data_IF_018241045705
#
_entry.id   IF_018241045705
#
_cell.length_a   1.000
_cell.length_b   1.000
_cell.length_c   1.000
_cell.angle_alpha   90.00
_cell.angle_beta   90.00
_cell.angle_gamma   90.00
#
_symmetry.space_group_name_H-M   'P 1'
#
loop_
_entity.id
_entity.type
_entity.pdbx_description
1 polymer ?
#
# COMPACT_ATOMS: atom_id res chain seq x y z
N UNK A 1 18.09 12.96 31.08
CA UNK A 1 17.19 12.19 31.07
C UNK A 1 16.67 11.28 29.86
N UNK A 2 16.17 10.51 30.55
CA UNK A 2 16.11 8.85 30.28
C UNK A 2 14.89 8.65 29.40
N UNK A 3 14.61 8.86 28.50
CA UNK A 3 13.25 8.04 27.73
C UNK A 3 13.70 6.52 27.26
N UNK A 4 12.01 5.85 28.13
CA UNK A 4 12.22 4.68 28.29
C UNK A 4 10.61 4.06 27.63
N UNK A 5 10.61 2.96 27.18
CA UNK A 5 9.45 2.47 26.97
C UNK A 5 8.79 1.05 27.63
N UNK A 6 7.69 1.51 28.55
CA UNK A 6 6.61 1.15 29.98
C UNK A 6 5.82 0.25 29.01
N UNK A 7 5.67 -1.16 29.12
CA UNK A 7 4.62 -1.88 28.62
C UNK A 7 3.45 -1.46 29.71
N UNK A 8 2.19 -1.00 28.55
CA UNK A 8 0.88 -0.96 29.01
C UNK A 8 -0.16 -2.07 29.73
N UNK A 9 0.44 -3.37 29.44
CA UNK A 9 -0.35 -4.27 29.42
C UNK A 9 0.59 -5.32 29.13
N UNK A 10 -0.07 -6.75 29.27
CA UNK A 10 0.42 -8.26 28.67
C UNK A 10 1.08 -8.08 27.52
N UNK A 11 1.98 -8.76 27.31
CA UNK A 11 2.12 -9.69 25.44
C UNK A 11 1.46 -10.15 25.28
N UNK A 12 0.05 -9.94 23.93
CA UNK A 12 -0.62 -10.39 23.30
C UNK A 12 0.15 -11.49 22.95
N UNK A 13 -0.21 -12.72 22.50
CA UNK A 13 0.44 -13.97 22.08
C UNK A 13 -0.62 -14.98 21.19
N UNK A 14 -0.69 -14.82 20.09
CA UNK A 14 -0.96 -15.59 19.10
C UNK A 14 -0.53 -17.15 19.33
N UNK A 15 -1.26 -18.43 19.11
CA UNK A 15 -0.85 -19.82 18.88
C UNK A 15 0.24 -19.48 17.23
N UNK A 16 0.26 -19.05 16.28
CA UNK A 16 0.83 -18.77 15.43
C UNK A 16 2.12 -18.23 15.49
N UNK A 17 2.65 -17.70 16.73
CA UNK A 17 4.08 -17.01 17.11
C UNK A 17 3.62 -15.52 16.96
N UNK A 18 2.27 -14.64 16.76
CA UNK A 18 2.07 -13.19 16.76
C UNK A 18 1.93 -12.45 18.09
N UNK A 19 2.55 -11.79 18.04
CA UNK A 19 2.95 -10.83 18.97
C UNK A 19 2.34 -9.04 19.12
N UNK A 20 1.74 -8.55 20.13
CA UNK A 20 1.38 -7.31 20.05
C UNK A 20 1.37 -6.77 21.20
N UNK A 21 1.81 -5.18 21.41
CA UNK A 21 1.84 -4.72 22.60
C UNK A 21 1.83 -3.15 22.25
N UNK A 22 1.05 -2.24 23.17
CA UNK A 22 1.44 -1.35 23.31
C UNK A 22 2.24 -0.92 24.99
N UNK A 23 3.02 0.79 24.64
CA UNK A 23 3.58 1.11 25.35
C UNK A 23 3.47 2.28 25.78
N UNK A 24 3.70 3.31 26.79
CA UNK A 24 3.52 4.22 27.08
C UNK A 24 4.98 4.45 27.18
N UNK A 25 5.42 6.05 25.71
CA UNK A 25 6.52 6.68 26.06
C UNK A 25 7.21 7.40 27.29
N UNK A 26 7.76 7.45 28.13
CA UNK A 26 8.16 7.64 29.84
C UNK A 26 9.33 8.21 29.59
N UNK A 27 9.27 9.74 30.64
CA UNK A 27 10.64 10.89 30.68
C UNK A 27 10.70 10.35 32.21
N UNK A 28 12.17 10.17 32.86
CA UNK A 28 11.53 10.11 34.36
C UNK A 28 10.36 9.41 35.15
N UNK A 29 10.13 8.38 33.98
CA UNK A 29 8.75 7.55 34.99
C UNK A 29 7.43 8.53 34.47
N UNK A 30 7.30 9.66 33.80
CA UNK A 30 6.03 9.93 33.69
C UNK A 30 5.77 10.14 32.01
N UNK A 31 4.77 9.40 31.96
CA UNK A 31 4.28 9.32 30.54
C UNK A 31 4.35 10.22 30.05
N UNK A 32 4.65 10.33 28.80
CA UNK A 32 4.97 12.01 27.70
C UNK A 32 4.24 11.12 26.08
N UNK A 33 4.04 9.84 25.71
CA UNK A 33 3.53 9.39 24.45
C UNK A 33 3.11 8.02 24.62
N UNK A 34 2.79 7.68 23.84
CA UNK A 34 2.23 6.25 23.29
C UNK A 34 3.05 5.52 22.18
N UNK A 35 2.94 3.92 22.13
CA UNK A 35 3.54 3.43 20.66
C UNK A 35 3.00 2.03 20.20
N UNK A 36 2.50 1.76 19.78
CA UNK A 36 2.10 -0.19 19.63
C UNK A 36 3.36 -0.61 18.61
N UNK A 37 3.52 -1.71 18.62
CA UNK A 37 4.22 -2.58 17.88
C UNK A 37 3.15 -4.16 17.92
N UNK A 38 3.42 -4.04 17.09
CA UNK A 38 2.27 -6.07 16.00
C UNK A 38 3.77 -6.63 15.66
N UNK A 39 3.42 -7.48 15.35
CA UNK A 39 4.18 -8.40 14.13
C UNK A 39 2.94 -8.57 13.41
N UNK A 40 3.22 -8.53 11.91
CA UNK A 40 2.73 -8.27 10.37
C UNK A 40 2.35 -10.01 10.36
N UNK A 41 0.45 -9.18 10.00
CA UNK A 41 -0.18 -10.55 9.81
C UNK A 41 -0.05 -11.68 8.85
N UNK A 42 1.06 -10.70 7.30
CA UNK A 42 0.79 -11.47 6.22
C UNK A 42 2.34 -11.90 6.35
N UNK A 43 3.46 -11.23 6.53
CA UNK A 43 5.15 -11.44 6.67
C UNK A 43 5.29 -12.59 8.23
N UNK A 44 4.67 -12.93 9.08
CA UNK A 44 4.07 -13.25 10.17
C UNK A 44 5.34 -12.67 11.34
N UNK A 45 6.00 -13.72 12.03
CA UNK A 45 6.38 -12.85 13.13
C UNK A 45 7.57 -12.60 13.17
N UNK A 46 8.26 -12.71 12.03
CA UNK A 46 9.89 -12.12 11.86
C UNK A 46 9.76 -10.92 11.18
N UNK A 47 8.47 -10.01 10.94
CA UNK A 47 8.14 -8.80 10.61
C UNK A 47 7.09 -8.28 11.52
N UNK A 48 7.86 -6.76 11.93
CA UNK A 48 7.05 -6.04 13.17
C UNK A 48 6.71 -4.81 12.35
N UNK A 49 5.44 -4.52 13.02
CA UNK A 49 4.55 -3.42 12.63
C UNK A 49 4.83 -2.40 13.78
N UNK A 50 5.45 -1.34 13.51
CA UNK A 50 5.95 -0.35 14.38
C UNK A 50 4.72 1.08 13.99
N UNK A 51 3.07 1.42 15.00
CA UNK A 51 1.98 1.94 14.88
C UNK A 51 1.83 3.11 16.04
N UNK A 52 1.14 4.14 15.81
CA UNK A 52 0.68 5.08 16.98
C UNK A 52 1.64 5.58 17.57
N UNK A 53 2.69 5.79 17.29
CA UNK A 53 3.80 6.51 17.51
C UNK A 53 3.21 7.95 18.02
N UNK A 54 2.91 8.72 19.42
CA UNK A 54 2.64 9.62 19.38
C UNK A 54 3.42 10.44 20.75
N UNK A 55 3.65 11.54 20.72
CA UNK A 55 4.25 12.47 21.51
C UNK A 55 3.42 13.47 22.00
N UNK A 56 3.06 13.93 23.14
CA UNK A 56 2.55 14.74 23.38
C UNK A 56 3.10 15.83 23.02
N UNK A 57 2.09 16.93 23.20
CA UNK A 57 2.84 18.12 21.82
C UNK A 57 3.77 18.88 23.40
N UNK A 58 3.59 19.49 24.72
CA UNK A 58 4.63 19.69 25.48
C UNK A 58 5.93 19.07 25.19
N UNK A 59 5.80 17.72 25.06
CA UNK A 59 6.96 17.12 24.96
C UNK A 59 7.77 16.89 23.46
N UNK A 60 7.27 17.28 22.68
CA UNK A 60 7.50 17.47 20.95
C UNK A 60 8.84 18.18 21.02
N UNK A 61 9.67 17.52 19.77
CA UNK A 61 10.59 18.57 19.47
C UNK A 61 12.09 18.74 20.55
N UNK A 62 11.76 17.18 20.90
CA UNK A 62 12.44 17.10 22.46
C UNK A 62 13.69 15.32 22.23
N UNK A 63 13.60 15.24 21.11
CA UNK A 63 14.39 13.31 20.61
C UNK A 63 13.42 12.43 21.34
N UNK A 64 11.95 12.83 22.09
CA UNK A 64 11.78 11.60 22.34
C UNK A 64 11.41 10.74 21.42
N UNK A 65 10.44 10.65 20.24
CA UNK A 65 9.51 10.03 19.09
C UNK A 65 11.50 9.38 18.50
N UNK A 66 11.99 9.86 18.65
CA UNK A 66 13.38 9.15 18.02
C UNK A 66 14.10 7.82 19.03
N UNK A 67 14.19 8.79 20.37
CA UNK A 67 14.48 7.32 21.50
C UNK A 67 13.32 6.63 21.37
N UNK A 68 12.45 6.78 21.57
CA UNK A 68 10.92 5.84 21.24
C UNK A 68 11.07 5.11 19.75
N UNK A 69 11.40 5.29 19.05
CA UNK A 69 11.46 4.76 18.01
C UNK A 69 12.57 3.16 17.77
N UNK A 70 13.94 4.14 18.61
CA UNK A 70 14.98 3.17 18.60
C UNK A 70 14.74 1.92 19.68
N UNK A 71 14.22 2.47 20.87
CA UNK A 71 13.16 1.52 22.25
C UNK A 71 12.41 0.41 21.34
N UNK A 72 11.69 0.70 20.54
CA UNK A 72 11.03 0.08 19.82
C UNK A 72 11.29 -1.08 18.83
N UNK A 73 12.58 -0.39 17.96
CA UNK A 73 13.33 -1.38 17.25
C UNK A 73 13.82 -2.33 18.00
N UNK A 74 14.81 -1.73 19.64
CA UNK A 74 15.13 -3.19 20.28
C UNK A 74 14.06 -4.18 20.55
N UNK A 75 12.90 -3.78 21.21
CA UNK A 75 11.46 -4.48 21.40
C UNK A 75 11.93 -5.26 20.19
N UNK A 76 11.62 -5.34 19.41
CA UNK A 76 10.74 -5.78 18.02
C UNK A 76 12.58 -6.76 18.10
N UNK A 77 13.70 -6.46 18.29
CA UNK A 77 14.84 -7.38 17.94
C UNK A 77 14.75 -8.41 19.02
N UNK A 78 14.01 -8.57 20.27
CA UNK A 78 13.75 -9.14 21.28
C UNK A 78 12.54 -10.05 21.16
N UNK A 79 11.79 -9.64 20.41
CA UNK A 79 10.66 -10.77 19.50
C UNK A 79 11.31 -11.37 18.57
N UNK A 80 12.50 -11.11 18.10
CA UNK A 80 12.68 -12.40 16.61
C UNK A 80 12.78 -11.31 15.70
N UNK A 81 12.24 -10.63 15.61
CA UNK A 81 11.61 -9.64 13.93
C UNK A 81 13.33 -9.62 13.36
N UNK A 82 12.99 -9.97 12.14
CA UNK A 82 13.99 -9.48 10.89
C UNK A 82 14.12 -7.90 10.37
N UNK A 83 13.15 -7.47 10.71
CA UNK A 83 12.27 -6.14 9.79
C UNK A 83 11.54 -5.42 10.28
N UNK A 84 11.64 -4.42 10.61
CA UNK A 84 10.57 -2.97 11.18
C UNK A 84 9.78 -2.44 10.24
N UNK A 85 8.09 -2.46 10.43
CA UNK A 85 7.97 -1.60 9.28
C UNK A 85 6.77 -0.63 9.70
N UNK A 86 6.75 0.61 8.78
CA UNK A 86 5.40 1.66 9.47
C UNK A 86 4.59 2.21 8.46
N UNK A 87 3.72 2.98 8.19
CA UNK A 87 3.05 3.79 7.79
C UNK A 87 2.88 4.60 8.18
N UNK A 88 3.31 6.42 7.52
CA UNK A 88 3.11 7.28 7.86
C UNK A 88 2.77 8.50 6.92
N UNK A 89 1.72 9.11 7.55
CA UNK A 89 0.78 9.99 6.61
C UNK A 89 1.92 10.92 5.87
N UNK A 90 1.19 11.56 4.63
CA UNK A 90 2.14 12.38 3.62
C UNK A 90 2.20 13.47 4.41
N UNK A 91 0.93 14.06 5.30
CA UNK A 91 1.09 15.22 5.97
C UNK A 91 1.44 15.60 7.16
N UNK A 92 2.35 13.96 7.72
CA UNK A 92 2.99 14.37 9.02
C UNK A 92 4.45 14.38 8.98
N UNK A 93 5.03 15.69 8.04
CA UNK A 93 6.19 16.23 7.98
C UNK A 93 7.12 15.64 8.95
N UNK A 94 7.23 15.51 10.48
CA UNK A 94 7.59 15.30 11.45
C UNK A 94 8.09 14.07 11.71
N UNK A 95 7.18 13.12 11.43
CA UNK A 95 7.22 11.57 11.29
C UNK A 95 8.12 10.87 9.84
N UNK A 96 7.69 11.50 9.00
CA UNK A 96 8.87 11.81 7.58
C UNK A 96 9.83 11.60 7.92
N UNK A 97 10.50 12.76 8.43
CA UNK A 97 11.45 13.46 9.27
C UNK A 97 12.39 12.11 10.31
N UNK A 98 11.61 11.75 10.91
CA UNK A 98 11.76 10.93 11.90
C UNK A 98 12.22 9.26 10.96
N UNK A 99 11.70 8.60 10.22
CA UNK A 99 11.50 7.80 9.74
C UNK A 99 13.15 7.52 8.95
N UNK A 100 13.04 8.60 7.99
CA UNK A 100 14.36 9.49 7.07
C UNK A 100 15.56 9.49 7.94
N UNK A 101 15.78 9.73 9.44
CA UNK A 101 16.65 9.87 9.74
C UNK A 101 17.39 8.78 10.59
N UNK A 102 15.99 7.76 10.82
CA UNK A 102 16.23 6.32 11.49
C UNK A 102 16.79 5.00 10.81
N UNK A 103 16.84 5.97 8.93
CA UNK A 103 17.46 5.00 7.70
C UNK A 103 16.11 3.64 7.66
N UNK A 104 14.76 4.35 7.72
CA UNK A 104 13.65 3.75 7.19
C UNK A 104 13.61 3.94 6.02
N UNK A 105 13.93 2.73 4.75
CA UNK A 105 13.70 3.09 3.25
C UNK A 105 11.99 2.67 3.03
N UNK A 106 11.71 3.48 2.04
CA UNK A 106 10.75 3.93 1.40
C UNK A 106 9.98 2.54 0.88
N UNK A 107 9.26 1.72 0.05
CA UNK A 107 8.77 0.66 -0.04
C UNK A 107 7.78 1.05 -1.30
N UNK A 108 6.60 1.31 -1.32
CA UNK A 108 5.55 1.94 -1.41
C UNK A 108 5.07 3.25 -0.73
N UNK A 109 3.78 3.55 -1.67
CA UNK A 109 2.94 5.04 -1.29
C UNK A 109 1.89 4.41 -1.64
N UNK A 110 0.44 5.21 -0.88
CA UNK A 110 -0.28 5.35 -1.74
C UNK A 110 -0.72 6.73 -1.87
N UNK A 111 -1.16 6.66 -3.45
CA UNK A 111 -1.22 7.87 -4.19
C UNK A 111 -3.14 8.28 -3.83
N UNK A 112 -3.51 9.47 -4.08
CA UNK A 112 -5.02 9.95 -3.97
C UNK A 112 -5.07 10.87 -5.13
N UNK A 113 -6.31 10.77 -5.55
CA UNK A 113 -6.54 12.09 -6.60
C UNK A 113 -8.47 12.45 -6.38
N UNK A 114 -8.39 13.57 -5.95
CA UNK A 114 -10.28 14.44 -6.24
C UNK A 114 -10.43 13.55 -7.73
N UNK A 115 -12.16 13.20 -7.72
CA UNK A 115 -12.26 12.96 -9.01
C UNK A 115 -13.40 14.46 -9.44
N UNK A 116 -12.72 15.51 -9.64
CA UNK A 116 -13.29 16.69 -9.27
C UNK A 116 -12.90 17.06 -11.31
N UNK A 117 -13.70 18.30 -11.46
CA UNK A 117 -13.60 18.68 -13.13
C UNK A 117 -13.95 17.94 -14.28
N UNK A 118 -14.04 18.13 -15.58
CA UNK A 118 -14.67 17.22 -16.75
C UNK A 118 -13.68 15.64 -16.28
N UNK A 119 -14.66 14.96 -17.16
CA UNK A 119 -14.11 13.15 -17.48
C UNK A 119 -13.10 13.82 -18.53
N UNK A 120 -11.88 13.20 -18.24
CA UNK A 120 -11.16 13.22 -19.54
C UNK A 120 -11.01 12.00 -20.73
N UNK A 121 -11.16 13.01 -21.89
CA UNK A 121 -11.79 12.01 -23.10
C UNK A 121 -10.38 11.24 -23.66
N UNK A 122 -10.32 9.55 -23.61
CA UNK A 122 -9.90 8.91 -24.51
C UNK A 122 -9.55 9.65 -25.91
N UNK A 123 -7.82 9.62 -25.96
CA UNK A 123 -7.28 9.76 -27.45
C UNK A 123 -8.21 9.21 -28.79
N UNK A 124 -8.18 9.54 -29.43
CA UNK A 124 -9.18 8.73 -30.98
C UNK A 124 -8.12 7.33 -31.19
N UNK A 125 -9.43 6.43 -31.88
CA UNK A 125 -9.21 5.78 -32.24
C UNK A 125 -8.89 4.58 -30.81
N UNK A 126 -8.96 5.28 -29.37
CA UNK A 126 -8.55 4.53 -27.61
C UNK A 126 -10.15 4.14 -27.44
N UNK A 127 -10.39 3.17 -27.08
CA UNK A 127 -11.55 2.54 -26.07
C UNK A 127 -11.69 2.14 -24.76
N UNK A 128 -12.37 2.14 -24.00
CA UNK A 128 -12.22 1.48 -22.76
C UNK A 128 -13.56 0.55 -22.78
N UNK A 129 -13.41 -1.14 -22.38
CA UNK A 129 -14.61 -1.49 -22.58
C UNK A 129 -14.46 -2.69 -21.77
N UNK A 130 -15.90 -3.36 -21.28
CA UNK A 130 -15.41 -4.73 -19.83
C UNK A 130 -14.83 -5.52 -20.54
N UNK A 131 -13.92 -6.35 -20.27
CA UNK A 131 -13.40 -7.70 -20.17
C UNK A 131 -14.15 -8.82 -20.56
N UNK A 132 -14.30 -9.60 -21.31
CA UNK A 132 -14.88 -10.62 -21.87
C UNK A 132 -14.46 -11.91 -20.85
N UNK A 133 -14.93 -12.85 -21.03
CA UNK A 133 -15.22 -14.52 -20.50
C UNK A 133 -13.58 -15.15 -20.48
N UNK A 134 -13.89 -14.48 -21.79
CA UNK A 134 -12.78 -15.55 -22.70
C UNK A 134 -11.24 -14.21 -22.85
N UNK A 135 -11.21 -13.66 -22.08
CA UNK A 135 -9.99 -12.49 -21.71
C UNK A 135 -9.62 -12.76 -20.55
N UNK A 136 -10.60 -13.07 -19.56
CA UNK A 136 -10.40 -12.89 -18.29
C UNK A 136 -9.56 -14.07 -17.51
N UNK A 137 -9.42 -15.23 -17.84
CA UNK A 137 -8.71 -16.39 -17.49
C UNK A 137 -7.72 -15.72 -17.38
N UNK A 138 -7.23 -15.46 -18.53
CA UNK A 138 -5.52 -15.39 -19.40
C UNK A 138 -5.52 -14.05 -18.36
N UNK A 139 -5.70 -13.43 -18.03
CA UNK A 139 -5.62 -11.73 -17.57
C UNK A 139 -5.64 -12.54 -15.59
N UNK A 140 -6.45 -13.25 -15.48
CA UNK A 140 -6.42 -13.37 -13.66
C UNK A 140 -5.08 -14.40 -13.43
N UNK A 141 -4.72 -15.49 -14.57
CA UNK A 141 -3.17 -16.07 -14.52
C UNK A 141 -2.06 -15.20 -14.32
N UNK A 142 -2.12 -14.09 -14.88
CA UNK A 142 -0.87 -13.22 -15.07
C UNK A 142 -1.16 -12.31 -14.04
N UNK A 143 -1.96 -11.90 -13.48
CA UNK A 143 -2.29 -10.79 -12.53
C UNK A 143 -1.78 -11.78 -11.26
N UNK A 144 -2.03 -12.99 -10.62
CA UNK A 144 -1.94 -13.59 -9.79
C UNK A 144 -0.31 -13.81 -9.79
N UNK A 145 0.59 -13.95 -10.88
CA UNK A 145 2.18 -14.43 -10.89
C UNK A 145 2.56 -13.12 -10.64
N UNK A 146 2.10 -11.81 -11.20
CA UNK A 146 2.49 -10.64 -10.90
C UNK A 146 2.41 -10.09 -9.54
N UNK A 147 0.99 -10.44 -9.00
CA UNK A 147 0.93 -10.29 -7.30
C UNK A 147 2.18 -11.12 -6.78
N UNK A 148 2.05 -12.09 -6.93
CA UNK A 148 2.51 -13.22 -6.13
C UNK A 148 4.65 -12.90 -6.04
N UNK A 149 4.68 -12.75 -7.61
CA UNK A 149 6.50 -11.81 -7.77
C UNK A 149 6.61 -10.54 -6.97
N UNK A 150 6.01 -9.61 -6.69
CA UNK A 150 5.76 -8.64 -5.49
C UNK A 150 5.88 -8.72 -4.16
N UNK A 151 5.23 -9.83 -4.01
CA UNK A 151 5.24 -10.04 -2.17
C UNK A 151 6.67 -11.05 -2.17
N UNK A 152 6.89 -11.80 -3.00
CA UNK A 152 8.22 -12.64 -3.06
C UNK A 152 9.89 -11.50 -3.26
N UNK A 153 9.41 -10.65 -3.68
CA UNK A 153 10.16 -9.53 -3.83
C UNK A 153 10.23 -8.42 -2.41
N UNK A 154 9.37 -8.95 -1.71
CA UNK A 154 9.43 -8.10 -0.39
C UNK A 154 9.91 -9.33 0.85
N UNK A 155 10.49 -10.34 0.36
CA UNK A 155 10.79 -11.40 1.13
C UNK A 155 9.72 -12.43 1.57
N UNK A 156 8.33 -12.89 1.40
CA UNK A 156 7.64 -13.77 1.53
C UNK A 156 8.14 -15.03 0.63
N UNK A 157 8.19 -16.62 1.41
CA UNK A 157 8.42 -17.88 0.44
C UNK A 157 7.41 -17.99 -0.76
N UNK A 158 7.88 -18.26 -1.57
CA UNK A 158 7.59 -18.32 -3.27
C UNK A 158 5.11 -19.01 -2.64
N UNK A 159 5.79 -19.92 -2.26
CA UNK A 159 4.62 -21.00 -2.02
C UNK A 159 3.88 -20.12 -1.23
N UNK A 160 3.64 -19.57 -0.01
CA UNK A 160 3.28 -18.02 0.21
C UNK A 160 2.68 -17.54 -0.35
N UNK A 161 3.28 -16.67 -0.96
CA UNK A 161 3.17 -15.68 -1.86
C UNK A 161 2.51 -16.44 -2.86
N UNK A 162 2.05 -17.11 -3.51
CA UNK A 162 1.22 -18.20 -4.37
C UNK A 162 0.21 -18.08 -3.58
N UNK A 163 0.09 -18.90 -2.51
CA UNK A 163 -1.45 -18.74 -1.92
C UNK A 163 -1.41 -17.94 -1.23
N UNK A 164 -1.02 -16.76 -1.00
CA UNK A 164 -2.04 -15.30 -1.10
C UNK A 164 -2.60 -15.04 -1.96
N UNK A 165 -1.84 -15.07 -3.27
CA UNK A 165 -2.34 -14.44 -4.77
C UNK A 165 -3.59 -15.30 -4.92
N UNK A 166 -3.69 -16.55 -4.59
CA UNK A 166 -5.06 -17.23 -4.52
C UNK A 166 -6.00 -16.80 -3.64
N UNK A 167 -5.58 -16.90 -2.38
CA UNK A 167 -6.78 -15.83 -1.60
C UNK A 167 -7.24 -14.68 -1.81
N UNK A 168 -6.47 -14.25 -2.55
CA UNK A 168 -6.89 -12.13 -2.01
C UNK A 168 -7.31 -12.22 -3.62
N UNK A 169 -6.76 -12.73 -4.47
CA UNK A 169 -7.63 -12.93 -5.90
C UNK A 169 -9.38 -13.43 -5.53
N UNK A 170 -9.36 -14.46 -5.06
CA UNK A 170 -10.51 -15.50 -4.59
C UNK A 170 -11.43 -14.34 -4.14
N UNK A 171 -11.21 -13.83 -2.93
CA UNK A 171 -11.28 -13.21 -1.81
C UNK A 171 -11.85 -11.49 -2.69
N UNK A 172 -11.16 -10.89 -3.59
CA UNK A 172 -11.68 -9.72 -4.05
C UNK A 172 -12.55 -9.91 -5.11
N UNK A 173 -12.48 -11.04 -5.93
CA UNK A 173 -13.29 -11.83 -7.33
C UNK A 173 -14.06 -12.97 -7.13
N UNK A 174 -15.12 -12.74 -5.75
CA UNK A 174 -15.78 -13.98 -5.79
C UNK A 174 -16.75 -14.94 -6.61
N UNK A 175 -17.25 -13.75 -7.18
CA UNK A 175 -17.80 -14.20 -8.79
C UNK A 175 -17.43 -13.93 -10.09
N UNK A 176 -15.65 -13.89 -10.07
CA UNK A 176 -14.85 -13.57 -11.75
C UNK A 176 -15.84 -12.17 -12.23
N UNK A 177 -15.83 -11.74 -13.16
CA UNK A 177 -16.34 -10.84 -13.55
C UNK A 177 -17.98 -10.33 -13.07
N UNK A 178 -18.54 -10.89 -13.08
CA UNK A 178 -19.91 -10.54 -12.02
C UNK A 178 -19.65 -10.26 -10.64
N UNK A 179 -18.28 -10.11 -10.17
CA UNK A 179 -18.17 -9.51 -8.67
C UNK A 179 -18.68 -8.17 -8.86
N UNK A 180 -19.83 -7.37 -7.81
CA UNK A 180 -20.13 -6.46 -8.06
C UNK A 180 -19.40 -5.18 -7.59
N UNK A 181 -19.62 -4.20 -7.42
CA UNK A 181 -18.94 -2.87 -7.67
C UNK A 181 -17.02 -3.07 -7.92
N UNK A 182 -16.66 -3.95 -8.86
CA UNK A 182 -15.74 -4.29 -9.75
C UNK A 182 -15.82 -4.48 -10.55
N UNK A 183 -14.78 -3.47 -12.03
CA UNK A 183 -14.65 -3.13 -12.84
C UNK A 183 -13.47 -3.62 -13.57
N UNK A 184 -13.39 -4.56 -14.12
CA UNK A 184 -12.46 -5.18 -15.00
C UNK A 184 -12.43 -4.64 -16.72
N UNK A 185 -11.55 -3.95 -16.85
CA UNK A 185 -12.00 -3.31 -18.40
C UNK A 185 -10.79 -3.83 -19.59
N UNK A 186 -10.69 -3.83 -20.37
CA UNK A 186 -9.56 -3.71 -21.64
C UNK A 186 -9.38 -2.37 -22.53
N UNK A 187 -8.36 -2.11 -22.20
CA UNK A 187 -8.25 -0.42 -23.25
C UNK A 187 -7.97 -1.19 -24.90
N UNK A 188 -8.51 -0.74 -25.31
CA UNK A 188 -8.06 -0.83 -27.35
C UNK A 188 -7.54 0.16 -27.96
N UNK A 189 -6.53 0.08 -29.13
CA UNK A 189 -6.38 1.13 -29.70
C UNK A 189 -6.23 0.87 -30.69
N UNK A 190 -7.04 1.16 -31.67
CA UNK A 190 -7.46 0.75 -33.61
C UNK A 190 -7.75 -0.68 -33.31
N UNK A 191 -8.92 -0.72 -32.16
CA UNK A 191 -8.99 -2.59 -32.29
C UNK A 191 -8.30 -3.83 -31.61
N UNK A 192 -6.55 -3.27 -31.24
CA UNK A 192 -5.93 -3.80 -31.16
C UNK A 192 -5.78 -3.58 -29.23
N UNK A 193 -6.12 -4.72 -28.81
CA UNK A 193 -5.90 -4.76 -26.74
C UNK A 193 -4.37 -4.59 -26.90
N UNK A 194 -4.25 -3.04 -25.72
CA UNK A 194 -2.94 -2.44 -25.41
C UNK A 194 -2.70 -2.11 -24.03
N UNK A 195 -4.22 -3.01 -23.52
CA UNK A 195 -3.72 -2.52 -21.95
C UNK A 195 -5.33 -3.24 -20.77
N UNK A 196 -4.84 -3.57 -19.60
CA UNK A 196 -5.93 -3.99 -18.75
C UNK A 196 -5.76 -2.95 -17.63
N UNK A 197 -7.27 -2.90 -16.89
CA UNK A 197 -7.44 -2.29 -15.52
C UNK A 197 -8.25 -2.63 -14.73
N UNK A 198 -8.00 -3.08 -13.58
CA UNK A 198 -8.99 -3.42 -12.53
C UNK A 198 -9.35 -2.44 -11.31
N UNK A 199 -10.35 -1.82 -11.36
CA UNK A 199 -10.95 -1.21 -10.79
C UNK A 199 -11.79 -1.33 -9.44
N UNK A 200 -11.77 -1.47 -8.80
CA UNK A 200 -12.72 -1.26 -7.61
C UNK A 200 -13.60 -0.16 -7.29
N UNK A 201 -14.59 -0.24 -6.73
CA UNK A 201 -15.75 0.78 -6.31
C UNK A 201 -16.42 0.45 -5.18
N UNK A 202 -16.59 -0.19 -4.67
CA UNK A 202 -17.22 -0.87 -3.55
C UNK A 202 -17.24 -0.06 -2.07
N UNK A 203 -16.12 0.43 -1.89
CA UNK A 203 -15.79 1.62 -1.00
C UNK A 203 -16.30 3.32 -1.24
N UNK A 204 -16.06 4.16 -0.19
CA UNK A 204 -15.84 5.60 -0.50
C UNK A 204 -15.18 5.92 -1.93
N UNK A 205 -13.98 5.49 -1.83
CA UNK A 205 -13.12 5.78 -2.69
C UNK A 205 -13.24 4.85 -3.92
N UNK A 206 -12.62 4.99 -4.95
CA UNK A 206 -12.56 4.34 -5.97
C UNK A 206 -11.01 3.66 -5.61
N UNK A 207 -10.63 2.18 -5.90
CA UNK A 207 -9.32 1.99 -5.88
C UNK A 207 -8.94 1.29 -7.09
N UNK A 208 -7.53 1.37 -7.53
CA UNK A 208 -7.35 1.13 -9.32
C UNK A 208 -6.30 -0.20 -8.08
N UNK A 209 -6.80 -2.01 -8.33
CA UNK A 209 -6.02 -3.10 -7.70
C UNK A 209 -4.74 -3.07 -9.07
N UNK A 210 -5.08 -3.07 -10.04
CA UNK A 210 -4.11 -3.45 -11.22
C UNK A 210 -4.42 -2.35 -12.30
N UNK A 211 -3.21 -1.78 -12.84
CA UNK A 211 -2.95 -1.52 -14.12
C UNK A 211 -2.17 -1.42 -15.04
N UNK A 212 -2.25 -2.25 -15.95
CA UNK A 212 -1.18 -3.18 -16.76
C UNK A 212 -1.71 -2.56 -18.87
N UNK A 213 -0.16 -2.03 -18.86
CA UNK A 213 -0.10 -2.18 -20.52
C UNK A 213 0.76 -3.07 -21.00
N UNK A 214 0.39 -3.76 -21.84
CA UNK A 214 1.15 -4.90 -22.78
C UNK A 214 2.22 -4.15 -23.24
N UNK A 215 3.26 -5.11 -22.80
CA UNK A 215 4.82 -5.04 -23.18
C UNK A 215 5.30 -4.43 -24.39
N UNK A 216 4.80 -4.77 -25.67
CA UNK A 216 4.95 -4.19 -26.58
C UNK A 216 3.93 -2.41 -27.14
N UNK A 217 2.99 -2.12 -26.19
CA UNK A 217 2.57 -0.79 -26.60
C UNK A 217 2.62 0.26 -25.54
N UNK A 218 3.90 -0.27 -24.57
CA UNK A 218 4.31 0.28 -23.60
C UNK A 218 4.99 1.99 -24.36
N UNK A 219 5.06 3.03 -23.85
CA UNK A 219 5.48 3.91 -24.23
C UNK A 219 4.62 5.06 -25.35
N UNK A 220 3.40 4.38 -25.51
CA UNK A 220 2.61 4.94 -26.13
C UNK A 220 1.42 5.83 -25.48
N UNK A 221 1.91 6.53 -23.99
CA UNK A 221 0.86 7.02 -23.81
C UNK A 221 -0.38 5.96 -23.09
N UNK A 222 -0.70 4.55 -23.46
CA UNK A 222 -1.64 3.65 -22.70
C UNK A 222 -1.87 3.65 -21.76
N UNK A 223 -0.77 3.90 -20.82
CA UNK A 223 -0.86 4.14 -19.38
C UNK A 223 -1.90 5.15 -18.91
N UNK A 224 -2.02 6.48 -19.39
CA UNK A 224 -2.57 7.65 -19.40
C UNK A 224 -3.83 7.38 -19.63
N UNK A 225 -4.29 7.26 -20.74
CA UNK A 225 -5.63 6.58 -20.70
C UNK A 225 -6.09 5.47 -19.85
N UNK A 226 -5.69 4.57 -19.72
CA UNK A 226 -5.99 3.81 -18.55
C UNK A 226 -6.56 4.44 -16.96
N UNK A 227 -5.62 5.34 -17.13
CA UNK A 227 -5.50 5.68 -15.55
C UNK A 227 -6.83 6.97 -15.77
N UNK A 228 -7.09 7.70 -17.28
CA UNK A 228 -8.40 8.63 -17.70
C UNK A 228 -9.77 7.17 -17.69
N UNK A 229 -9.59 6.44 -17.96
CA UNK A 229 -10.44 5.37 -18.28
C UNK A 229 -11.06 4.75 -16.36
N UNK A 230 -10.01 4.97 -15.69
CA UNK A 230 -10.81 4.67 -14.39
C UNK A 230 -11.06 5.76 -13.48
N UNK A 231 -10.74 7.15 -13.88
CA UNK A 231 -11.15 8.17 -13.70
C UNK A 231 -12.93 8.28 -13.73
N UNK A 232 -12.72 8.14 -15.29
CA UNK A 232 -14.39 7.96 -15.71
C UNK A 232 -15.36 7.48 -15.31
N UNK A 233 -14.68 5.70 -15.05
CA UNK A 233 -15.56 5.04 -14.34
C UNK A 233 -15.51 4.93 -12.82
N UNK A 234 -14.66 5.55 -12.18
CA UNK A 234 -14.63 5.52 -10.59
C UNK A 234 -15.76 6.87 -10.70
N UNK A 235 -16.25 7.82 -11.15
CA UNK A 235 -17.02 8.48 -11.45
C UNK A 235 -18.47 8.47 -11.75
N UNK A 236 -18.31 7.43 -12.56
CA UNK A 236 -19.64 7.15 -13.15
C UNK A 236 -20.14 5.99 -12.04
N UNK A 237 -19.75 5.70 -11.35
CA UNK A 237 -19.99 5.05 -10.26
C UNK A 237 -20.62 5.83 -8.72
N UNK A 238 -20.45 7.08 -9.12
CA UNK A 238 -20.35 7.98 -8.06
C UNK A 238 -19.53 8.44 -7.18
N UNK A 239 -17.60 8.12 -7.15
CA UNK A 239 -16.58 8.11 -6.56
C UNK A 239 -16.43 9.83 -6.37
N UNK A 240 -15.77 10.22 -5.60
CA UNK A 240 -15.12 11.67 -5.20
C UNK A 240 -14.03 11.35 -5.44
N UNK A 241 -13.15 10.36 -5.37
CA UNK A 241 -12.01 10.10 -5.08
C UNK A 241 -11.25 8.97 -5.88
N UNK A 242 -10.30 8.82 -6.40
CA UNK A 242 -9.83 7.62 -6.59
C UNK A 242 -8.19 7.58 -6.29
N UNK A 243 -7.80 5.99 -5.64
CA UNK A 243 -6.72 5.35 -5.36
C UNK A 243 -5.83 4.45 -5.86
N UNK A 244 -4.40 4.56 -5.43
CA UNK A 244 -4.21 3.24 -5.54
C UNK A 244 -2.51 3.39 -4.70
N UNK A 245 -2.02 1.99 -5.23
CA UNK A 245 -0.90 1.95 -3.90
C UNK A 245 0.31 1.90 -5.51
N UNK A 246 1.69 2.35 -5.18
CA UNK A 246 2.77 2.11 -6.14
C UNK A 246 3.94 1.95 -5.76
N UNK A 247 4.88 0.96 -5.91
CA UNK A 247 6.57 0.69 -5.20
C UNK A 247 6.83 1.50 -5.76
N UNK A 248 8.08 2.46 -4.73
CA UNK A 248 8.99 3.44 -4.71
C UNK A 248 9.79 3.35 -5.59
N UNK A 249 10.11 2.31 -6.63
CA UNK A 249 11.40 1.55 -7.34
C UNK A 249 10.49 2.41 -8.71
N UNK A 250 9.04 1.86 -9.02
CA UNK A 250 8.40 1.83 -10.10
C UNK A 250 8.21 3.49 -10.55
N UNK A 251 9.55 4.17 -11.09
CA UNK A 251 9.62 5.62 -11.53
C UNK A 251 8.60 5.44 -12.84
N UNK A 252 8.57 5.09 -13.66
CA UNK A 252 7.94 5.12 -14.36
C UNK A 252 6.22 5.64 -14.44
N UNK A 253 5.68 4.74 -13.32
CA UNK A 253 4.43 4.80 -12.85
C UNK A 253 4.26 5.61 -12.12
N UNK A 254 5.06 6.28 -11.21
CA UNK A 254 5.20 7.65 -10.26
C UNK A 254 5.28 8.79 -10.96
N UNK A 255 5.90 8.88 -11.86
CA UNK A 255 5.87 9.55 -12.87
C UNK A 255 4.60 10.20 -14.01
N UNK A 256 4.02 8.98 -14.16
CA UNK A 256 2.43 8.80 -15.08
C UNK A 256 1.34 9.68 -13.79
N UNK A 257 1.25 9.09 -12.67
CA UNK A 257 0.37 9.77 -11.57
C UNK A 257 0.35 11.03 -11.03
N UNK A 258 2.41 11.39 -11.01
CA UNK A 258 2.03 13.01 -10.91
C UNK A 258 1.56 13.59 -11.57
N UNK A 259 2.10 13.42 -12.54
CA UNK A 259 1.39 13.88 -14.27
C UNK A 259 -0.15 14.21 -14.27
N UNK A 260 -0.29 13.03 -13.45
CA UNK A 260 -1.78 13.06 -13.38
C UNK A 260 -2.66 14.01 -12.67
N UNK A 261 -1.91 14.49 -11.35
CA UNK A 261 -2.61 15.12 -10.14
C UNK A 261 -2.83 14.62 -9.13
N UNK A 262 -2.37 13.15 -9.24
CA UNK A 262 -2.25 12.20 -8.02
C UNK A 262 -1.25 12.64 -6.82
N UNK A 263 -1.74 12.56 -5.47
CA UNK A 263 -0.91 13.23 -4.67
C UNK A 263 -0.85 12.07 -3.33
N UNK A 264 0.54 11.93 -2.70
CA UNK A 264 0.38 10.89 -2.03
C UNK A 264 0.00 11.51 -0.11
N UNK A 265 -1.06 10.04 0.31
CA UNK A 265 -2.10 10.16 1.15
C UNK A 265 -0.83 9.65 2.16
N UNK A 266 -0.09 8.42 1.78
CA UNK A 266 0.85 7.84 3.19
C UNK A 266 2.13 7.30 2.13
N UNK A 267 2.93 6.59 3.14
CA UNK A 267 4.41 6.32 2.76
C UNK A 267 4.36 5.07 3.65
N UNK A 268 4.59 3.60 3.29
CA UNK A 268 5.00 2.65 3.31
C UNK A 268 6.52 2.55 3.78
N UNK A 269 7.11 2.43 5.12
CA UNK A 269 8.88 2.45 5.36
C UNK A 269 9.03 0.91 5.83
N UNK A 270 10.26 0.38 5.78
CA UNK A 270 10.59 -0.74 6.23
C UNK A 270 12.45 -0.35 6.44
N UNK A 271 12.50 -1.32 7.99
CA UNK A 271 14.02 -1.73 8.04
C UNK A 271 14.37 -2.58 8.33
N UNK A 272 15.35 -3.08 8.17
CA UNK A 272 16.22 -4.23 8.66
C UNK A 272 16.66 -3.62 10.16
N UNK A 273 16.51 -5.05 10.51
CA UNK A 273 17.04 -5.13 12.28
C UNK A 273 18.21 -6.40 12.06
N UNK A 274 19.40 -5.43 12.24
CA UNK A 274 20.47 -6.34 11.89
C UNK A 274 20.68 -6.20 13.80
#
# INVERSE_FOLDING_TARGET
>A
MTTTLRPTGPLQQGADGAKARTYDVCVNSRPVGSIGLATHEVFGPRVCRLHDLRIAEPDRRRGRGTVAALAAEEVARGWGCARIETTVPADAAAALRLVTALGYVERSRRLTKPLTGPVPELPAGTEGRPMTEAEAGPWLVRAKELYASTWTDRGLPEDEARAKAEADHARALPRGLATPDTLLSVLTHHGTQVGTLWLSVADDDAFVYDVAVDAEHRGHGHGRSLMHLAEAQGRAAGRDRIGLNVLSDNTPALNLYASLGYEPASYYFCKPLI
#
